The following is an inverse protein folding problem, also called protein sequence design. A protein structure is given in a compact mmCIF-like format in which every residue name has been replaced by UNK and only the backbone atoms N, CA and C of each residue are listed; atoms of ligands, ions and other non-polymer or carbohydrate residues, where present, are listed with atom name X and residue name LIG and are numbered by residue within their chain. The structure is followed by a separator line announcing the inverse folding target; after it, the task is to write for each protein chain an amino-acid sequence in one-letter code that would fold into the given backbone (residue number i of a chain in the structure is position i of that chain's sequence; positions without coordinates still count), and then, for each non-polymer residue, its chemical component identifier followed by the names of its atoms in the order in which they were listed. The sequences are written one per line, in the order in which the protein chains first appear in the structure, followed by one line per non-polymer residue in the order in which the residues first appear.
data_IF_710727508058
#
_entry.id   IF_710727508058
#
_cell.length_a   1.000
_cell.length_b   1.000
_cell.length_c   1.000
_cell.angle_alpha   90.00
_cell.angle_beta   90.00
_cell.angle_gamma   90.00
#
_symmetry.space_group_name_H-M   'P 1'
#
loop_
_entity.id
_entity.type
_entity.pdbx_description
1 polymer ?
#
# COMPACT_ATOMS: atom_id res chain seq x y z
N UNK A 1 32.62 7.65 13.17
CA UNK A 1 30.96 8.53 12.34
C UNK A 1 30.94 7.64 11.50
N UNK A 2 30.56 5.98 11.72
CA UNK A 2 29.04 6.04 11.85
C UNK A 2 28.37 5.96 9.95
N UNK A 3 28.34 4.30 9.69
CA UNK A 3 27.98 4.12 8.42
C UNK A 3 26.46 3.19 8.99
N UNK A 4 25.48 3.65 9.50
CA UNK A 4 24.24 3.19 9.58
C UNK A 4 23.30 3.19 8.19
N UNK A 5 22.99 2.70 7.10
CA UNK A 5 21.89 2.97 6.77
C UNK A 5 21.76 2.19 5.18
N UNK A 6 22.04 0.61 5.38
CA UNK A 6 21.95 -0.44 4.24
C UNK A 6 21.60 -1.58 4.40
N UNK A 7 21.16 -1.87 5.86
CA UNK A 7 20.59 -3.17 6.95
C UNK A 7 19.16 -3.32 6.25
N UNK A 8 18.32 -1.76 6.28
CA UNK A 8 16.87 -1.65 6.46
C UNK A 8 16.17 -2.05 5.27
N UNK A 9 16.57 -1.58 3.92
CA UNK A 9 16.22 -1.91 2.68
C UNK A 9 16.23 -3.08 2.27
N UNK A 10 17.69 -4.29 2.35
CA UNK A 10 17.80 -5.78 1.92
C UNK A 10 16.11 -6.37 2.66
N UNK A 11 16.10 -5.64 4.01
CA UNK A 11 15.15 -6.44 4.65
C UNK A 11 14.04 -6.41 4.47
N UNK A 12 13.44 -5.07 3.63
CA UNK A 12 12.44 -4.87 3.10
C UNK A 12 12.42 -5.66 1.81
N UNK A 13 12.90 -5.55 1.09
CA UNK A 13 12.88 -6.34 -0.52
C UNK A 13 13.12 -7.99 -0.20
N UNK A 14 13.51 -8.02 1.02
CA UNK A 14 13.04 -9.68 1.19
C UNK A 14 11.91 -10.53 1.66
N UNK A 15 11.07 -9.48 2.72
CA UNK A 15 9.92 -8.99 2.84
C UNK A 15 9.23 -9.15 1.83
N UNK A 16 9.38 -8.60 0.88
CA UNK A 16 8.14 -8.11 0.05
C UNK A 16 8.67 -9.39 -1.40
N UNK A 17 9.65 -10.16 -1.30
CA UNK A 17 10.09 -11.46 -2.05
C UNK A 17 9.55 -12.32 -1.23
N UNK A 18 9.17 -12.67 -0.17
CA UNK A 18 8.82 -13.93 0.70
C UNK A 18 7.14 -13.86 0.82
N UNK A 19 6.29 -13.03 0.74
CA UNK A 19 5.23 -12.44 0.84
C UNK A 19 4.22 -12.51 -0.18
N UNK A 20 5.26 -12.57 -1.37
CA UNK A 20 5.00 -12.83 -2.47
C UNK A 20 4.39 -14.82 -2.94
N UNK A 21 5.19 -15.77 -2.17
CA UNK A 21 5.33 -16.51 -2.58
C UNK A 21 4.09 -17.84 -2.23
N UNK A 22 3.15 -16.94 -1.18
CA UNK A 22 2.32 -17.66 -0.06
C UNK A 22 0.60 -17.47 -1.18
N UNK A 23 0.74 -16.63 -1.99
CA UNK A 23 -0.82 -16.41 -2.83
C UNK A 23 -1.32 -17.16 -3.31
N UNK A 24 -2.57 -17.93 -2.67
CA UNK A 24 -3.29 -18.97 -3.34
C UNK A 24 -4.49 -18.04 -3.83
N UNK A 25 -4.90 -17.48 -4.48
CA UNK A 25 -6.08 -16.85 -5.98
C UNK A 25 -7.26 -17.94 -5.32
N UNK A 26 -7.97 -17.46 -4.25
CA UNK A 26 -9.21 -18.01 -4.11
C UNK A 26 -10.39 -17.32 -4.75
N UNK A 27 -11.07 -17.66 -5.95
CA UNK A 27 -11.78 -16.91 -6.17
C UNK A 27 -13.48 -17.09 -5.67
N UNK A 28 -13.44 -15.90 -4.47
CA UNK A 28 -14.64 -15.64 -3.82
C UNK A 28 -14.72 -14.64 -3.40
N UNK A 29 -16.16 -13.93 -3.27
CA UNK A 29 -16.88 -12.12 -2.71
C UNK A 29 -15.87 -11.12 -2.70
N UNK A 30 -16.71 -10.13 -3.31
CA UNK A 30 -16.52 -9.10 -3.35
C UNK A 30 -15.31 -8.19 -2.56
N UNK A 31 -13.98 -8.25 -3.01
CA UNK A 31 -12.74 -7.84 -2.71
C UNK A 31 -13.23 -5.95 -2.08
N UNK A 32 -12.84 -5.66 -1.33
CA UNK A 32 -12.58 -4.10 -0.48
C UNK A 32 -11.31 -3.51 -0.70
N UNK A 33 -10.90 -1.93 -0.63
CA UNK A 33 -10.00 -1.53 -0.62
C UNK A 33 -9.72 -1.33 0.89
N UNK A 34 -8.42 -1.65 1.42
CA UNK A 34 -7.78 -1.93 2.83
C UNK A 34 -7.42 -0.28 3.03
N UNK A 35 -7.84 0.73 2.14
CA UNK A 35 -7.36 1.60 2.18
C UNK A 35 -8.94 3.08 2.35
N UNK A 36 -9.97 2.74 1.78
CA UNK A 36 -11.22 3.57 1.48
C UNK A 36 -12.75 2.21 1.38
N UNK A 37 -12.24 1.53 1.68
CA UNK A 37 -13.44 0.75 1.52
C UNK A 37 -14.07 0.53 0.50
N UNK A 38 -13.78 0.61 -0.66
CA UNK A 38 -14.24 0.77 -1.99
C UNK A 38 -13.97 -0.66 -2.97
N UNK A 39 -15.30 -0.94 -2.95
CA UNK A 39 -15.40 -2.24 -3.98
C UNK A 39 -14.21 -2.45 -4.84
N UNK A 40 -13.56 -3.52 -5.34
CA UNK A 40 -12.44 -4.18 -6.37
C UNK A 40 -12.95 -5.28 -7.28
N UNK A 41 -12.71 -5.11 -8.48
CA UNK A 41 -13.15 -6.03 -9.28
C UNK A 41 -11.45 -6.83 -9.17
N UNK A 42 -11.60 -7.69 -8.83
CA UNK A 42 -9.99 -9.27 -9.17
C UNK A 42 -9.05 -8.38 -9.18
N UNK A 43 -8.31 -8.28 -8.30
CA UNK A 43 -6.86 -7.91 -8.56
C UNK A 43 -6.18 -8.86 -8.57
N UNK A 44 -5.27 -8.91 -9.48
CA UNK A 44 -3.99 -9.48 -9.56
C UNK A 44 -2.92 -8.88 -8.73
N UNK A 45 -2.41 -7.85 -8.12
CA UNK A 45 -1.54 -7.14 -7.29
C UNK A 45 -1.90 -7.72 -5.71
N UNK A 46 -0.47 -7.73 -4.85
CA UNK A 46 -0.45 -8.19 -3.68
C UNK A 46 -0.91 -7.82 -2.47
N UNK A 47 -1.14 -6.17 -3.00
CA UNK A 47 -2.36 -5.46 -2.29
C UNK A 47 -3.34 -5.10 -2.73
N UNK A 48 -4.35 -5.72 -1.80
CA UNK A 48 -5.85 -4.97 -1.78
C UNK A 48 -6.29 -3.53 -2.07
N UNK A 49 -5.96 -2.81 -2.45
CA UNK A 49 -6.04 -1.24 -2.97
C UNK A 49 -6.89 -0.87 -4.59
N UNK A 50 -7.96 0.27 -4.16
CA UNK A 50 -8.62 0.61 -5.28
C UNK A 50 -7.92 1.45 -6.33
N UNK A 51 -7.61 1.06 -7.28
CA UNK A 51 -6.44 2.21 -8.48
C UNK A 51 -6.47 3.36 -8.27
N UNK A 52 -7.49 4.00 -7.45
CA UNK A 52 -7.08 5.31 -6.86
C UNK A 52 -6.34 5.34 -6.06
N UNK A 53 -6.15 4.63 -4.60
CA UNK A 53 -6.00 4.61 -3.81
C UNK A 53 -4.20 4.66 -4.39
N UNK A 54 -3.69 3.38 -4.94
CA UNK A 54 -2.26 3.12 -6.03
C UNK A 54 -2.09 4.13 -6.37
N UNK A 55 -2.61 5.11 -7.46
CA UNK A 55 -2.39 6.19 -7.90
C UNK A 55 -1.85 7.20 -6.85
N UNK A 56 -2.78 7.55 -5.73
CA UNK A 56 -2.54 8.84 -4.84
C UNK A 56 -1.37 8.33 -4.48
N UNK A 57 -0.85 7.49 -4.12
CA UNK A 57 0.37 6.70 -3.22
C UNK A 57 1.56 6.79 -4.03
N UNK A 58 1.20 6.45 -5.47
CA UNK A 58 2.29 6.52 -6.67
C UNK A 58 2.68 7.84 -6.69
N UNK A 59 2.04 9.02 -6.95
CA UNK A 59 1.90 10.57 -6.97
C UNK A 59 2.52 11.29 -5.78
N UNK A 60 2.06 10.52 -4.82
CA UNK A 60 2.91 11.23 -3.44
C UNK A 60 4.23 10.78 -3.49
N UNK A 61 4.78 9.83 -3.43
CA UNK A 61 6.42 8.90 -3.30
C UNK A 61 7.07 9.32 -4.54
N UNK A 62 6.54 9.80 -5.61
CA UNK A 62 7.28 9.98 -6.96
C UNK A 62 7.79 11.71 -7.08
N UNK A 63 6.44 12.30 -6.61
CA UNK A 63 6.44 13.73 -5.97
C UNK A 63 7.08 14.14 -5.02
N UNK A 64 7.66 13.36 -4.24
CA UNK A 64 7.98 13.47 -2.21
C UNK A 64 7.02 14.64 -2.35
N UNK A 65 5.52 14.54 -1.98
CA UNK A 65 5.15 15.49 -1.06
C UNK A 65 4.25 15.06 0.12
N UNK A 66 5.15 16.36 0.57
CA UNK A 66 4.50 16.23 2.00
C UNK A 66 2.82 16.75 2.40
N UNK A 67 2.07 15.81 2.74
CA UNK A 67 0.86 16.55 3.22
C UNK A 67 0.43 16.98 4.66
N UNK A 68 0.38 18.23 5.25
CA UNK A 68 -0.50 18.65 6.45
C UNK A 68 -1.57 18.64 6.58
N UNK A 69 -1.92 17.43 7.50
CA UNK A 69 -3.42 17.31 7.72
C UNK A 69 -4.06 18.86 8.84
N UNK A 70 -5.57 19.04 8.90
CA UNK A 70 -5.92 20.21 9.15
C UNK A 70 -6.93 19.85 10.01
N UNK A 71 -6.95 18.43 10.24
CA UNK A 71 -7.87 17.92 11.39
C UNK A 71 -6.61 17.09 12.59
N UNK A 72 -5.19 17.01 12.64
CA UNK A 72 -4.44 16.65 13.23
C UNK A 72 -4.45 14.88 13.37
N UNK A 73 -4.47 14.81 11.81
CA UNK A 73 -4.62 13.33 11.51
C UNK A 73 -5.87 12.42 11.60
N UNK A 74 -7.08 12.92 12.22
CA UNK A 74 -8.08 12.12 12.69
C UNK A 74 -8.97 12.72 11.35
N UNK A 75 -8.68 11.95 10.34
CA UNK A 75 -9.94 12.08 8.92
C UNK A 75 -10.16 10.37 8.90
N UNK A 76 -11.54 10.31 8.97
CA UNK A 76 -11.57 8.90 8.88
C UNK A 76 -11.70 9.10 6.85
N UNK A 77 -11.04 7.55 6.34
CA UNK A 77 -11.27 7.37 4.82
C UNK A 77 -12.18 6.31 4.42
N UNK A 78 -13.05 7.36 4.02
CA UNK A 78 -14.12 6.64 3.50
C UNK A 78 -14.55 6.75 1.78
N UNK A 79 -15.19 6.03 1.45
CA UNK A 79 -15.72 5.98 -0.55
C UNK A 79 -16.00 7.13 -1.07
#
# INVERSE_FOLDING_TARGET
MSTKNNQNIQEIINYCKNAVKSIKIKKHSSLKCSICDRQIECMKSRIKCCHACRMFFRRTVTGLRAYKCKHDGNCEITK
#
